data_IF_121187566584
#
_entry.id   IF_121187566584
#
_cell.length_a   1.000
_cell.length_b   1.000
_cell.length_c   1.000
_cell.angle_alpha   90.00
_cell.angle_beta   90.00
_cell.angle_gamma   90.00
#
_symmetry.space_group_name_H-M   'P 1'
#
loop_
_entity.id
_entity.type
_entity.pdbx_description
1 polymer ?
#
# COMPACT_ATOMS: atom_id res chain seq x y z
N UNK A 1 9.14 -51.64 -26.86
CA UNK A 1 7.86 -51.06 -27.38
C UNK A 1 7.75 -50.25 -27.80
N UNK A 2 7.16 -49.94 -28.73
CA UNK A 2 7.29 -48.12 -28.96
C UNK A 2 6.67 -47.80 -28.73
N UNK A 3 6.89 -46.18 -28.61
CA UNK A 3 6.47 -45.14 -28.04
C UNK A 3 4.95 -45.26 -28.02
N UNK A 4 4.17 -45.08 -29.66
CA UNK A 4 2.99 -45.48 -29.53
C UNK A 4 2.33 -46.41 -29.00
N UNK A 5 2.74 -47.44 -28.92
CA UNK A 5 2.06 -48.55 -28.40
C UNK A 5 1.99 -48.27 -27.00
N UNK A 6 3.00 -47.52 -26.16
CA UNK A 6 2.85 -47.10 -24.75
C UNK A 6 1.74 -46.29 -24.69
N UNK A 7 1.24 -44.78 -25.36
CA UNK A 7 0.50 -44.33 -25.59
C UNK A 7 -1.01 -44.89 -25.68
N UNK A 8 -1.24 -45.83 -26.75
CA UNK A 8 -2.21 -46.58 -27.51
C UNK A 8 -2.85 -47.55 -25.64
N UNK A 9 -1.97 -47.96 -25.18
CA UNK A 9 -2.35 -48.71 -23.86
C UNK A 9 -2.50 -47.87 -22.84
N UNK A 10 -1.64 -47.04 -21.93
CA UNK A 10 -2.53 -45.84 -21.66
C UNK A 10 -3.50 -45.37 -22.01
N UNK A 11 -3.81 -45.13 -23.52
CA UNK A 11 -5.62 -44.33 -23.10
C UNK A 11 -6.64 -45.52 -23.28
N UNK A 12 -6.06 -46.64 -23.54
CA UNK A 12 -7.57 -48.18 -23.33
C UNK A 12 -7.30 -48.01 -22.14
N UNK A 13 -6.04 -47.69 -20.84
CA UNK A 13 -6.27 -47.90 -19.39
C UNK A 13 -7.03 -46.81 -19.23
N UNK A 14 -6.72 -45.39 -19.49
CA UNK A 14 -7.71 -44.50 -18.81
C UNK A 14 -9.21 -44.51 -19.52
N UNK A 15 -9.37 -45.08 -20.18
CA UNK A 15 -11.05 -45.41 -20.34
C UNK A 15 -11.66 -46.60 -19.62
N UNK A 16 -11.11 -47.79 -19.17
CA UNK A 16 -11.04 -48.69 -18.12
C UNK A 16 -11.32 -48.36 -17.05
N UNK A 17 -10.56 -47.37 -16.01
CA UNK A 17 -10.42 -46.84 -14.92
C UNK A 17 -11.32 -45.40 -14.87
N UNK A 18 -12.48 -45.01 -15.66
CA UNK A 18 -12.61 -43.60 -15.78
C UNK A 18 -12.95 -43.01 -14.31
N UNK A 19 -13.71 -43.60 -13.03
CA UNK A 19 -13.09 -43.41 -11.66
C UNK A 19 -11.77 -42.72 -10.98
N UNK A 20 -10.66 -43.38 -11.37
CA UNK A 20 -9.71 -43.36 -10.88
C UNK A 20 -8.68 -41.70 -11.70
N UNK A 21 -9.43 -42.06 -13.53
CA UNK A 21 -8.69 -40.97 -13.89
C UNK A 21 -9.32 -39.58 -13.57
N UNK A 22 -10.58 -39.87 -13.49
CA UNK A 22 -11.10 -38.51 -12.62
C UNK A 22 -10.75 -37.83 -11.83
N UNK A 23 -10.40 -38.83 -10.38
CA UNK A 23 -10.04 -38.56 -9.41
C UNK A 23 -8.36 -37.52 -9.55
N UNK A 24 -7.95 -38.04 -10.78
CA UNK A 24 -6.23 -37.57 -10.88
C UNK A 24 -6.46 -36.81 -11.65
N UNK A 25 -7.04 -36.35 -12.99
CA UNK A 25 -7.21 -35.04 -13.53
C UNK A 25 -7.80 -33.82 -12.51
N UNK A 26 -8.79 -33.91 -11.92
CA UNK A 26 -9.30 -33.42 -10.63
C UNK A 26 -8.62 -33.17 -9.74
N UNK A 27 -7.28 -33.59 -9.23
CA UNK A 27 -6.64 -32.91 -8.63
C UNK A 27 -5.42 -32.77 -8.86
N UNK A 28 -4.96 -33.05 -10.28
CA UNK A 28 -4.08 -32.12 -11.09
C UNK A 28 -4.80 -30.55 -11.21
N UNK A 29 -6.09 -30.55 -11.87
CA UNK A 29 -6.47 -29.39 -12.09
C UNK A 29 -6.65 -28.21 -11.23
N UNK A 30 -7.41 -28.81 -10.02
CA UNK A 30 -7.24 -27.96 -8.60
C UNK A 30 -6.17 -27.34 -8.71
N UNK A 31 -4.98 -28.67 -8.13
CA UNK A 31 -3.86 -27.67 -7.94
C UNK A 31 -3.04 -26.97 -8.85
N UNK A 32 -3.32 -26.86 -10.68
CA UNK A 32 -2.72 -25.63 -10.97
C UNK A 32 -3.77 -24.33 -11.12
N UNK A 33 -5.16 -24.83 -10.74
CA UNK A 33 -6.29 -23.73 -10.96
C UNK A 33 -5.29 -22.99 -9.94
N UNK A 34 -5.59 -23.69 -8.30
CA UNK A 34 -4.89 -22.77 -7.33
C UNK A 34 -3.40 -21.76 -7.37
N UNK A 35 -2.50 -23.03 -8.63
CA UNK A 35 -1.52 -21.82 -8.42
C UNK A 35 -1.20 -20.97 -9.20
N UNK A 36 -2.11 -20.48 -10.61
CA UNK A 36 -2.23 -19.93 -11.34
C UNK A 36 -2.88 -18.70 -10.84
N UNK A 37 -4.22 -19.68 -9.55
CA UNK A 37 -5.15 -18.36 -8.63
C UNK A 37 -3.93 -17.34 -8.04
N UNK A 38 -3.39 -18.03 -7.25
CA UNK A 38 -2.53 -17.50 -6.37
C UNK A 38 -1.16 -16.52 -6.89
N UNK A 39 -0.63 -17.03 -7.50
CA UNK A 39 0.09 -16.13 -8.61
C UNK A 39 -0.15 -14.71 -9.49
N UNK A 40 -1.50 -15.21 -10.28
CA UNK A 40 -2.18 -14.05 -10.22
C UNK A 40 -3.12 -12.93 -9.83
N UNK A 41 -3.18 -13.26 -8.23
CA UNK A 41 -3.29 -12.60 -7.05
C UNK A 41 -2.71 -11.60 -6.27
N UNK A 42 -1.31 -12.69 -6.01
CA UNK A 42 -0.04 -12.07 -5.69
C UNK A 42 1.03 -10.87 -6.66
N UNK A 43 0.39 -11.20 -7.86
CA UNK A 43 1.26 -10.54 -9.09
C UNK A 43 0.51 -9.45 -9.28
N UNK A 44 -0.59 -9.48 -9.16
CA UNK A 44 -2.13 -8.36 -9.61
C UNK A 44 -1.71 -7.30 -8.43
N UNK A 45 -1.63 -7.81 -7.34
CA UNK A 45 -1.87 -6.88 -6.27
C UNK A 45 -0.34 -6.25 -6.08
N UNK A 46 0.45 -6.98 -6.31
CA UNK A 46 1.86 -5.92 -6.60
C UNK A 46 2.28 -5.10 -7.33
N UNK A 47 1.34 -4.93 -8.48
CA UNK A 47 1.14 -4.14 -9.79
C UNK A 47 0.47 -3.28 -9.41
N UNK A 48 -0.66 -3.63 -8.54
CA UNK A 48 -1.48 -2.42 -8.23
C UNK A 48 -0.87 -1.78 -7.17
N UNK A 49 -0.28 -2.09 -6.80
CA UNK A 49 0.13 -1.82 -5.61
C UNK A 49 1.65 -0.61 -6.05
N UNK A 50 2.53 -0.76 -6.77
CA UNK A 50 3.64 -0.05 -7.37
C UNK A 50 2.29 1.11 -7.69
N UNK A 51 1.50 1.07 -8.70
CA UNK A 51 1.05 2.08 -9.94
C UNK A 51 -0.16 2.97 -9.19
N UNK A 52 -0.81 2.40 -8.50
CA UNK A 52 -1.43 3.22 -7.50
C UNK A 52 -1.24 3.84 -6.50
N UNK A 53 -0.50 3.02 -5.43
CA UNK A 53 0.17 3.79 -4.04
C UNK A 53 1.71 4.36 -3.98
N UNK A 54 2.57 3.80 -4.53
CA UNK A 54 4.02 4.64 -5.13
C UNK A 54 3.68 5.58 -5.40
N UNK A 55 3.24 5.59 -6.67
CA UNK A 55 3.03 6.72 -7.80
C UNK A 55 2.21 8.11 -7.07
N UNK A 56 1.67 7.89 -5.94
CA UNK A 56 0.42 8.99 -5.92
C UNK A 56 1.14 9.17 -4.52
N UNK A 57 1.29 8.23 -3.39
CA UNK A 57 1.64 8.45 -1.94
C UNK A 57 2.88 9.31 -1.57
N UNK A 58 3.78 8.82 -2.14
CA UNK A 58 5.36 9.46 -1.86
C UNK A 58 5.60 10.68 -3.19
N UNK A 59 5.93 11.93 -2.28
CA UNK A 59 5.83 12.77 -3.13
C UNK A 59 7.48 12.66 -3.63
N UNK A 60 8.00 12.43 -4.73
CA UNK A 60 9.03 12.22 -5.13
C UNK A 60 10.26 13.22 -4.54
N UNK A 61 11.38 12.48 -3.68
CA UNK A 61 12.36 13.51 -2.98
C UNK A 61 11.63 14.54 -2.15
N UNK A 62 10.94 14.04 -0.85
CA UNK A 62 10.52 14.92 0.07
C UNK A 62 11.07 14.16 1.55
N UNK A 63 11.11 15.06 2.39
CA UNK A 63 11.13 14.61 3.89
C UNK A 63 9.92 15.05 4.84
N UNK A 64 9.44 14.75 5.69
CA UNK A 64 8.42 14.90 6.94
C UNK A 64 9.23 15.26 8.05
N UNK A 65 9.65 16.23 8.55
CA UNK A 65 9.71 16.91 10.00
C UNK A 65 8.26 16.63 10.96
N UNK A 66 8.79 15.91 11.83
CA UNK A 66 7.88 15.40 12.81
C UNK A 66 8.65 14.60 14.10
N UNK A 67 7.98 15.32 15.22
CA UNK A 67 7.88 14.98 16.63
C UNK A 67 8.19 13.74 16.54
N UNK A 68 7.21 12.36 15.72
CA UNK A 68 7.62 10.91 15.88
C UNK A 68 7.34 10.68 14.68
N UNK A 69 7.56 9.30 14.24
CA UNK A 69 7.75 9.18 12.78
C UNK A 69 5.69 8.85 12.78
N UNK A 70 5.47 8.97 11.88
CA UNK A 70 4.54 8.10 11.10
C UNK A 70 3.82 6.96 10.48
N UNK A 71 5.03 6.22 9.98
CA UNK A 71 5.07 5.28 9.44
C UNK A 71 6.66 4.50 10.64
N UNK A 72 5.62 3.70 11.40
CA UNK A 72 6.77 2.60 12.44
C UNK A 72 7.03 1.53 11.40
N UNK A 73 8.87 1.32 11.18
CA UNK A 73 9.00 0.19 10.41
C UNK A 73 8.47 -1.13 11.78
N UNK A 74 7.99 -2.12 11.27
CA UNK A 74 7.95 -3.34 12.31
C UNK A 74 7.22 -3.26 13.64
N UNK A 75 7.50 -4.03 14.99
CA UNK A 75 7.14 -4.40 15.83
C UNK A 75 7.97 -3.39 16.66
N UNK A 76 6.98 -1.95 16.89
CA UNK A 76 7.82 -1.02 18.30
C UNK A 76 7.57 -1.27 19.38
N UNK A 77 8.31 -1.55 20.09
CA UNK A 77 8.68 -2.00 21.59
C UNK A 77 7.70 -0.93 22.57
N UNK A 78 6.97 -1.02 23.75
CA UNK A 78 6.26 -0.13 24.67
C UNK A 78 7.15 1.21 25.04
N UNK A 79 8.24 0.95 25.63
CA UNK A 79 9.41 1.68 25.60
C UNK A 79 9.82 2.49 24.51
N UNK A 80 9.72 2.47 23.51
CA UNK A 80 10.29 3.32 22.13
C UNK A 80 8.77 3.93 21.99
N UNK A 81 7.47 3.57 22.16
CA UNK A 81 6.51 4.34 21.91
C UNK A 81 6.34 5.28 23.37
N UNK A 82 6.64 4.82 24.55
CA UNK A 82 6.58 5.80 25.34
C UNK A 82 7.85 6.99 25.31
N UNK A 83 8.43 6.77 25.14
CA UNK A 83 9.44 7.67 24.25
C UNK A 83 9.46 8.85 23.35
N UNK A 84 8.45 8.37 22.50
CA UNK A 84 7.90 9.03 20.95
C UNK A 84 6.64 9.69 21.26
N UNK A 85 6.04 9.41 22.80
CA UNK A 85 5.16 10.40 23.54
C UNK A 85 5.49 11.33 24.26
N UNK A 86 7.05 11.63 24.63
CA UNK A 86 7.71 12.15 25.70
C UNK A 86 8.34 13.45 24.73
N UNK A 87 8.55 13.02 23.42
CA UNK A 87 8.99 14.03 22.56
C UNK A 87 8.26 15.11 22.69
N UNK A 88 9.03 16.21 22.35
CA UNK A 88 8.28 17.34 22.45
C UNK A 88 7.90 17.74 20.70
N UNK A 89 6.80 18.15 20.73
CA UNK A 89 6.32 18.40 19.52
C UNK A 89 6.51 19.84 18.66
N UNK A 90 6.36 19.47 17.73
CA UNK A 90 6.92 20.45 16.44
C UNK A 90 6.08 21.80 16.75
N UNK A 91 6.56 23.16 16.99
CA UNK A 91 6.11 24.32 17.31
C UNK A 91 5.82 24.84 16.09
N UNK A 92 4.82 26.09 15.85
CA UNK A 92 5.14 27.16 14.91
C UNK A 92 5.71 27.80 14.65
N UNK A 93 6.27 27.81 15.72
CA UNK A 93 7.61 29.01 16.05
C UNK A 93 9.22 28.06 15.31
N UNK A 94 9.10 26.74 15.63
CA UNK A 94 9.98 26.13 15.02
C UNK A 94 9.86 25.90 13.25
N UNK A 95 8.97 26.50 12.79
CA UNK A 95 8.70 26.22 11.14
C UNK A 95 9.53 27.63 10.61
N UNK A 96 9.82 28.59 10.95
CA UNK A 96 10.18 30.05 10.50
C UNK A 96 11.83 29.63 10.37
N UNK A 97 12.43 29.08 11.50
CA UNK A 97 13.68 28.47 11.45
C UNK A 97 14.30 27.57 10.88
N UNK A 98 13.89 26.74 10.50
CA UNK A 98 13.38 25.43 9.98
C UNK A 98 13.21 25.86 8.33
N UNK A 99 12.31 26.52 8.01
CA UNK A 99 12.28 27.18 6.27
C UNK A 99 13.69 28.04 5.90
N UNK A 100 13.86 29.00 6.94
CA UNK A 100 15.30 29.56 6.65
C UNK A 100 16.57 29.19 6.27
N UNK A 101 16.42 27.88 6.95
CA UNK A 101 18.03 27.16 6.61
C UNK A 101 18.08 26.21 5.56
N UNK A 102 16.96 26.30 4.79
CA UNK A 102 17.01 25.41 3.45
C UNK A 102 17.51 26.03 2.74
N UNK A 103 18.31 25.10 1.75
CA UNK A 103 18.80 25.16 0.59
C UNK A 103 17.96 25.86 -0.42
N UNK A 104 18.90 26.42 -1.50
CA UNK A 104 18.03 26.61 -2.59
C UNK A 104 17.80 25.80 -3.37
N UNK A 105 16.16 26.26 -4.26
CA UNK A 105 15.74 24.65 -5.19
C UNK A 105 14.88 23.81 -3.55
N UNK A 106 14.40 24.27 -2.59
CA UNK A 106 13.49 23.00 -2.02
C UNK A 106 12.51 24.39 -1.24
N UNK A 107 11.30 23.33 -1.37
CA UNK A 107 10.03 23.74 -0.65
C UNK A 107 9.32 23.36 0.41
N UNK A 108 8.76 24.19 0.81
CA UNK A 108 8.26 23.89 2.23
C UNK A 108 6.67 23.84 2.56
N UNK A 109 5.64 22.85 3.00
CA UNK A 109 5.08 23.16 3.56
C UNK A 109 4.72 22.53 5.27
N UNK A 110 3.62 23.40 6.02
CA UNK A 110 3.29 22.96 7.00
C UNK A 110 1.84 22.38 7.28
N UNK A 111 1.96 21.32 7.68
CA UNK A 111 0.54 20.56 7.81
C UNK A 111 0.19 20.02 9.04
N UNK A 112 -1.32 20.14 9.39
CA UNK A 112 -2.00 19.32 10.95
C UNK A 112 -2.69 18.73 10.29
N UNK A 113 -3.10 17.49 10.76
CA UNK A 113 -4.36 17.00 10.02
C UNK A 113 -5.15 16.49 11.52
N UNK A 114 -6.62 16.47 11.39
CA UNK A 114 -7.33 15.27 12.47
C UNK A 114 -8.57 15.44 11.81
N UNK A 115 -8.89 13.99 12.22
CA UNK A 115 -10.66 13.68 11.98
C UNK A 115 -11.27 14.88 12.65
N UNK A 116 -12.57 14.99 11.92
CA UNK A 116 -13.50 16.27 12.18
C UNK A 116 -14.41 15.36 11.76
N UNK A 117 -15.57 15.63 12.58
CA UNK A 117 -17.27 16.16 12.25
C UNK A 117 -17.48 16.98 11.20
N UNK A 118 -18.08 16.91 10.37
CA UNK A 118 -18.25 17.56 9.31
C UNK A 118 -19.94 17.40 8.93
N UNK A 119 -20.61 18.88 8.47
CA UNK A 119 -21.71 18.64 8.52
C UNK A 119 -22.07 19.19 7.25
N UNK A 120 -23.36 19.20 6.85
CA UNK A 120 -24.11 19.85 6.09
C UNK A 120 -25.56 19.93 5.50
N UNK A 121 -26.39 20.97 5.21
CA UNK A 121 -27.42 20.94 5.11
C UNK A 121 -28.03 19.93 4.29
N UNK A 122 -27.16 19.24 3.57
CA UNK A 122 -27.49 18.18 2.29
C UNK A 122 -27.49 17.05 2.40
N UNK A 123 -26.65 16.39 3.42
CA UNK A 123 -26.45 15.03 4.17
C UNK A 123 -26.09 14.88 5.77
N UNK A 124 -26.42 13.69 6.29
CA UNK A 124 -25.87 13.50 7.71
C UNK A 124 -24.38 13.94 7.96
N UNK A 125 -23.96 14.26 9.04
CA UNK A 125 -23.03 14.63 9.59
C UNK A 125 -21.47 13.13 9.70
N UNK A 126 -20.69 13.51 9.09
CA UNK A 126 -19.54 12.63 8.80
C UNK A 126 -18.20 12.41 9.08
N UNK A 127 -17.33 11.46 10.25
CA UNK A 127 -16.28 11.95 10.36
C UNK A 127 -15.08 11.70 8.91
N UNK A 128 -14.78 13.45 8.86
CA UNK A 128 -13.81 13.30 7.87
C UNK A 128 -12.33 13.43 7.98
N UNK A 129 -11.11 13.06 7.59
CA UNK A 129 -9.71 14.09 7.65
C UNK A 129 -9.64 15.39 6.69
N UNK A 130 -9.98 16.08 8.15
CA UNK A 130 -9.39 17.69 8.08
C UNK A 130 -7.96 17.59 7.91
N UNK A 131 -7.52 18.52 7.25
CA UNK A 131 -5.64 18.98 7.23
C UNK A 131 -5.80 20.44 6.66
N UNK A 132 -4.66 20.88 7.74
CA UNK A 132 -4.54 22.26 7.71
C UNK A 132 -3.29 22.53 7.18
N UNK A 133 -2.98 22.84 5.83
CA UNK A 133 -2.06 23.19 4.96
C UNK A 133 -1.40 25.01 5.03
N UNK A 134 -0.06 24.75 4.41
CA UNK A 134 0.25 26.33 3.87
C UNK A 134 0.49 26.45 2.26
N UNK A 135 0.74 27.52 2.25
CA UNK A 135 0.93 27.74 0.41
C UNK A 135 2.01 26.78 0.32
N UNK A 136 1.69 25.66 -1.24
CA UNK A 136 2.69 25.19 -1.98
C UNK A 136 2.19 23.64 -1.72
N UNK A 137 1.25 23.13 -0.21
CA UNK A 137 0.72 22.47 -0.73
C UNK A 137 0.28 21.18 -1.45
N UNK A 138 -0.31 21.89 -2.44
CA UNK A 138 -0.46 21.09 -3.72
C UNK A 138 0.25 21.08 -4.72
N UNK A 139 1.06 21.51 -4.76
CA UNK A 139 2.74 21.62 -6.21
C UNK A 139 3.18 20.47 -5.10
N UNK A 140 3.60 20.72 -3.47
CA UNK A 140 4.12 19.83 -2.69
C UNK A 140 3.80 18.25 -3.25
N UNK A 141 2.23 17.76 -3.15
CA UNK A 141 1.51 16.77 -3.51
C UNK A 141 1.20 16.12 -4.39
N UNK A 142 1.77 16.98 -5.79
CA UNK A 142 1.11 17.38 -6.72
C UNK A 142 -0.19 16.82 -7.19
N UNK A 143 -0.99 17.51 -6.77
CA UNK A 143 -2.40 17.19 -6.42
C UNK A 143 -3.20 18.42 -7.45
N UNK A 144 -3.55 18.06 -8.11
CA UNK A 144 -5.16 18.95 -9.30
C UNK A 144 -6.37 18.97 -8.35
N UNK A 145 -6.73 19.78 -8.85
CA UNK A 145 -8.77 19.90 -9.07
C UNK A 145 -9.08 19.19 -10.25
N UNK A 146 -10.03 18.57 -9.73
CA UNK A 146 -10.84 18.37 -11.15
C UNK A 146 -12.27 19.60 -10.97
N UNK A 147 -12.34 19.87 -9.86
CA UNK A 147 -13.71 21.20 -10.18
C UNK A 147 -13.27 22.65 -9.43
N UNK A 148 -13.81 23.28 -10.00
CA UNK A 148 -13.50 24.69 -8.92
C UNK A 148 -11.76 25.58 -9.10
N UNK A 149 -11.02 25.62 -8.06
CA UNK A 149 -9.97 26.01 -8.12
C UNK A 149 -9.11 25.79 -6.83
N UNK A 150 -7.65 26.39 -6.68
CA UNK A 150 -7.21 26.02 -5.65
C UNK A 150 -7.18 27.13 -5.08
N UNK A 151 -6.89 26.86 -3.40
CA UNK A 151 -6.59 28.16 -2.38
C UNK A 151 -5.64 28.98 -3.04
N UNK A 152 -5.86 30.50 -3.28
CA UNK A 152 -5.00 31.50 -3.26
C UNK A 152 -4.16 32.18 -1.83
N UNK A 153 -3.18 32.41 -2.52
CA UNK A 153 -1.56 32.65 -1.49
C UNK A 153 -2.49 34.10 -0.53
N UNK A 154 -3.39 34.94 -1.30
CA UNK A 154 -4.04 35.59 0.40
C UNK A 154 -5.07 35.11 1.08
N UNK A 155 -5.87 34.04 0.56
CA UNK A 155 -6.28 33.21 1.34
C UNK A 155 -6.03 32.63 2.45
N UNK A 156 -4.40 31.72 2.14
CA UNK A 156 -3.83 31.74 3.35
C UNK A 156 -3.14 32.80 4.66
N UNK A 157 -3.29 34.05 3.51
CA UNK A 157 -2.33 34.53 4.81
C UNK A 157 -3.60 34.89 5.53
N UNK A 158 -4.45 35.23 5.05
CA UNK A 158 -6.00 36.07 5.89
C UNK A 158 -6.64 34.67 6.49
N UNK A 159 -6.36 33.49 6.30
CA UNK A 159 -7.09 32.42 7.25
C UNK A 159 -8.64 32.11 6.74
N UNK A 160 -8.65 32.19 5.05
CA UNK A 160 -10.44 32.71 4.99
C UNK A 160 -10.61 31.03 5.27
N UNK A 161 -12.11 31.08 5.17
CA UNK A 161 -12.89 29.75 5.31
C UNK A 161 -13.37 29.27 4.66
N UNK A 162 -12.00 28.69 3.40
CA UNK A 162 -12.42 27.70 2.37
C UNK A 162 -11.82 26.57 2.51
N UNK A 163 -12.76 25.58 1.61
CA UNK A 163 -11.97 24.14 1.68
C UNK A 163 -12.02 24.03 -0.26
N UNK A 164 -11.19 22.97 -0.24
CA UNK A 164 -10.77 21.56 -0.74
C UNK A 164 -10.91 20.46 -0.65
N UNK A 165 -12.23 20.19 -1.65
CA UNK A 165 -12.50 18.45 -0.65
C UNK A 165 -12.57 17.56 -1.80
N UNK A 166 -11.96 16.11 -1.00
CA UNK A 166 -12.06 15.17 -1.95
C UNK A 166 -13.33 14.97 -2.18
N UNK A 167 -13.04 13.95 -3.50
CA UNK A 167 -14.65 13.01 -4.59
C UNK A 167 -15.52 12.41 -3.85
N UNK A 168 -14.92 11.88 -2.41
CA UNK A 168 -16.15 11.14 -1.78
C UNK A 168 -16.66 11.99 -0.51
N UNK A 169 -16.21 13.68 -0.69
CA UNK A 169 -16.69 14.19 0.41
C UNK A 169 -17.82 14.97 -0.77
N UNK A 170 -17.28 15.14 -1.81
CA UNK A 170 -18.22 15.52 -2.92
C UNK A 170 -19.66 14.66 -2.81
N UNK A 171 -19.28 13.37 -3.54
CA UNK A 171 -20.40 12.51 -3.36
C UNK A 171 -21.09 12.28 -2.38
N UNK A 172 -20.76 12.30 -0.88
CA UNK A 172 -21.74 11.95 -0.18
C UNK A 172 -22.74 13.80 0.45
N UNK A 173 -22.38 14.63 0.60
CA UNK A 173 -22.67 15.70 1.45
C UNK A 173 -22.99 16.80 0.05
N UNK A 174 -23.06 16.39 -1.28
CA UNK A 174 -23.83 17.01 -2.66
C UNK A 174 -23.75 16.42 -4.04
N UNK A 175 -24.37 15.02 -3.47
CA UNK A 175 -25.15 14.06 -4.25
C UNK A 175 -25.81 14.19 -5.59
N UNK A 176 -25.06 14.42 -6.89
CA UNK A 176 -26.02 14.92 -8.00
C UNK A 176 -26.12 16.63 -7.98
N UNK A 177 -25.41 17.31 -7.20
CA UNK A 177 -25.28 18.78 -7.15
C UNK A 177 -23.68 19.18 -7.30
N UNK A 178 -23.26 20.58 -7.88
CA UNK A 178 -22.59 21.11 -8.08
C UNK A 178 -21.34 22.00 -6.76
N UNK A 179 -20.48 21.03 -5.97
CA UNK A 179 -20.16 21.27 -4.36
C UNK A 179 -19.43 22.75 -4.60
N UNK A 180 -19.20 23.51 -5.75
CA UNK A 180 -18.26 24.38 -5.77
C UNK A 180 -19.19 25.65 -5.57
N UNK A 181 -18.75 26.42 -4.37
CA UNK A 181 -19.71 27.63 -3.86
C UNK A 181 -20.41 27.40 -3.16
N UNK A 182 -21.03 26.15 -2.18
CA UNK A 182 -21.58 25.61 -1.41
C UNK A 182 -20.79 25.53 0.26
N UNK A 183 -21.72 25.66 1.38
CA UNK A 183 -21.15 25.50 2.59
C UNK A 183 -21.14 24.12 2.90
N UNK A 184 -20.17 24.12 3.84
CA UNK A 184 -19.84 23.05 5.10
C UNK A 184 -19.63 23.49 6.09
N UNK A 185 -19.97 22.77 7.08
CA UNK A 185 -19.46 22.90 8.29
C UNK A 185 -19.00 22.72 9.22
N UNK A 186 -17.53 22.94 9.38
CA UNK A 186 -16.98 21.77 10.83
C UNK A 186 -17.31 22.41 12.18
N UNK A 187 -17.54 22.17 13.35
CA UNK A 187 -17.57 22.49 14.56
C UNK A 187 -18.23 24.03 14.34
N UNK A 188 -19.65 24.08 13.77
CA UNK A 188 -20.69 25.22 13.95
C UNK A 188 -19.86 26.31 12.73
N UNK A 189 -18.48 26.47 12.55
CA UNK A 189 -18.33 27.37 11.44
C UNK A 189 -18.28 27.19 9.81
N UNK A 190 -19.32 28.04 9.58
CA UNK A 190 -19.05 27.40 8.35
C UNK A 190 -17.87 27.99 7.08
N UNK A 191 -17.55 26.93 6.31
CA UNK A 191 -16.83 26.88 5.16
C UNK A 191 -17.01 26.87 3.40
N UNK A 192 -16.42 27.95 3.17
CA UNK A 192 -16.88 28.12 1.16
C UNK A 192 -16.61 26.76 0.56
N UNK A 193 -16.76 25.69 -0.22
CA UNK A 193 -16.05 24.74 -1.14
C UNK A 193 -15.61 25.36 -2.18
N UNK A 194 -14.69 25.67 -2.08
CA UNK A 194 -13.99 26.18 -3.79
C UNK A 194 -13.39 25.45 -4.84
N UNK A 195 -12.88 24.05 -4.42
CA UNK A 195 -12.65 23.24 -4.99
C UNK A 195 -12.49 21.96 -5.12
N UNK A 196 -12.89 20.95 -5.54
CA UNK A 196 -12.78 19.40 -5.84
C UNK A 196 -11.80 18.69 -6.37
N UNK A 197 -10.64 18.12 -5.36
CA UNK A 197 -9.21 17.71 -5.51
C UNK A 197 -9.53 16.47 -6.30
N UNK A 198 -8.43 16.46 -7.64
CA UNK A 198 -8.69 14.96 -8.23
C UNK A 198 -8.57 13.72 -6.66
N UNK A 199 -8.94 12.35 -7.38
CA UNK A 199 -9.00 10.98 -7.11
C UNK A 199 -7.32 10.62 -6.68
N UNK A 200 -7.33 10.42 -5.34
CA UNK A 200 -6.50 9.92 -4.76
C UNK A 200 -6.00 8.87 -4.75
N UNK A 201 -7.12 7.66 -5.24
CA UNK A 201 -7.88 6.20 -4.68
C UNK A 201 -7.79 5.59 -3.97
N UNK A 202 -8.16 4.58 -3.86
CA UNK A 202 -8.70 4.11 -2.55
C UNK A 202 -7.76 2.68 -2.43
N UNK A 203 -7.21 2.01 -1.42
CA UNK A 203 -6.65 0.91 -1.24
C UNK A 203 -7.02 0.18 -0.08
N UNK A 204 -7.23 -1.30 0.09
CA UNK A 204 -7.31 -2.09 0.62
C UNK A 204 -8.73 -1.96 1.59
N UNK A 205 -9.73 -1.32 0.68
CA UNK A 205 -11.05 -0.87 1.15
C UNK A 205 -11.00 0.61 1.79
N UNK A 206 -9.72 0.89 1.93
CA UNK A 206 -9.66 2.74 3.00
C UNK A 206 -9.80 3.77 1.51
N UNK A 207 -10.61 4.42 1.30
CA UNK A 207 -10.55 5.72 0.22
C UNK A 207 -9.51 6.81 0.37
N UNK A 208 -8.30 7.30 -0.13
CA UNK A 208 -7.64 8.27 0.41
C UNK A 208 -8.67 9.62 -0.46
N UNK A 209 -9.99 9.24 -0.14
CA UNK A 209 -10.63 10.52 -1.27
C UNK A 209 -11.23 11.35 -0.26
N UNK A 210 -11.30 10.70 1.09
CA UNK A 210 -12.16 11.16 2.38
C UNK A 210 -11.40 12.13 3.09
N UNK A 211 -10.90 13.46 2.47
CA UNK A 211 -10.27 14.58 3.14
C UNK A 211 -11.16 15.64 2.53
N UNK A 212 -10.56 16.73 3.30
CA UNK A 212 -10.69 17.99 3.24
C UNK A 212 -9.59 18.96 3.52
N UNK A 213 -9.07 19.94 2.83
CA UNK A 213 -7.99 20.64 2.57
C UNK A 213 -8.58 22.60 3.01
N UNK A 214 -8.08 22.91 4.53
CA UNK A 214 -8.10 24.13 4.02
C UNK A 214 -6.57 24.87 4.34
N UNK A 215 -6.88 26.36 4.78
CA UNK A 215 -5.57 27.22 4.88
C UNK A 215 -4.92 26.62 6.45
N UNK A 216 -4.20 26.89 6.52
CA UNK A 216 -3.51 26.81 7.99
C UNK A 216 -3.94 27.64 9.27
N UNK A 217 -3.93 28.94 8.48
CA UNK A 217 -4.59 29.69 9.13
C UNK A 217 -5.96 30.07 9.58
N UNK A 218 -6.52 29.43 8.96
CA UNK A 218 -8.13 28.85 8.81
C UNK A 218 -8.44 29.05 10.76
N UNK A 219 -9.81 28.89 10.82
CA UNK A 219 -10.47 28.89 12.00
C UNK A 219 -10.38 26.88 12.31
N UNK A 220 -10.30 26.20 11.21
CA UNK A 220 -9.94 24.59 11.73
C UNK A 220 -8.67 24.56 12.61
N UNK A 221 -7.75 25.00 12.35
CA UNK A 221 -6.40 25.02 13.10
C UNK A 221 -6.74 24.46 14.28
N UNK A 222 -7.88 25.47 15.33
CA UNK A 222 -8.00 24.94 16.92
C UNK A 222 -8.53 23.60 16.65
N UNK A 223 -9.26 22.74 16.03
CA UNK A 223 -9.56 21.87 15.87
C UNK A 223 -8.87 20.68 15.49
N UNK A 224 -7.31 21.07 14.90
CA UNK A 224 -6.80 20.10 14.40
C UNK A 224 -5.57 19.78 15.13
N UNK A 225 -5.07 21.20 15.98
CA UNK A 225 -4.09 20.63 16.81
C UNK A 225 -4.22 21.79 18.19
N UNK A 226 -3.73 21.47 19.33
CA UNK A 226 -2.78 22.48 20.62
C UNK A 226 -2.96 23.53 19.50
N UNK A 227 -2.74 25.10 20.55
CA UNK A 227 -2.35 26.17 20.15
C UNK A 227 -1.03 26.00 19.64
N UNK A 228 -0.26 26.27 19.03
CA UNK A 228 1.15 26.46 18.30
C UNK A 228 1.85 25.38 18.01
N UNK A 229 0.60 23.75 17.93
CA UNK A 229 1.54 23.10 17.57
C UNK A 229 1.09 22.76 16.05
N UNK A 230 2.92 22.31 15.36
CA UNK A 230 2.29 21.51 14.06
C UNK A 230 2.62 19.99 13.93
N UNK A 231 1.15 19.37 12.76
CA UNK A 231 1.83 17.89 13.17
C UNK A 231 3.18 17.82 12.46
N UNK A 232 3.61 18.13 11.00
CA UNK A 232 4.60 17.94 10.48
C UNK A 232 4.98 19.20 9.22
N UNK A 233 6.44 19.62 8.80
CA UNK A 233 6.70 19.88 7.85
C UNK A 233 7.17 19.15 6.70
N UNK A 234 6.54 19.63 5.97
CA UNK A 234 7.10 18.56 4.57
C UNK A 234 8.16 19.43 3.70
N UNK A 235 9.15 18.60 3.36
CA UNK A 235 10.30 19.20 2.66
C UNK A 235 10.46 18.69 1.45
N UNK A 236 10.30 19.41 0.35
CA UNK A 236 10.47 18.80 -0.99
C UNK A 236 12.04 19.60 -1.68
N UNK A 237 12.87 18.97 -2.38
CA UNK A 237 13.81 18.79 -3.22
C UNK A 237 14.13 19.17 -4.46
N UNK A 238 14.72 19.77 -5.24
CA UNK A 238 14.81 19.33 -6.71
C UNK A 238 15.32 18.26 -6.91
N UNK A 239 16.55 17.68 -6.24
CA UNK A 239 17.86 16.48 -6.34
C UNK A 239 17.69 15.85 -4.87
N UNK A 240 18.01 14.33 -4.99
CA UNK A 240 19.06 13.83 -3.70
C UNK A 240 20.29 14.39 -2.70
N UNK A 241 20.66 15.15 -3.41
CA UNK A 241 21.83 15.78 -2.95
C UNK A 241 21.44 17.08 -1.93
N UNK A 242 20.58 18.11 -2.79
CA UNK A 242 20.13 18.91 -1.80
C UNK A 242 18.94 18.26 -1.04
N UNK A 243 18.09 17.18 -0.96
CA UNK A 243 17.57 16.78 0.02
C UNK A 243 18.08 16.17 1.23
N UNK A 244 19.26 15.72 1.03
CA UNK A 244 20.51 15.53 1.92
C UNK A 244 20.98 16.50 2.75
N UNK A 245 21.11 17.69 2.28
CA UNK A 245 21.62 18.67 2.57
C UNK A 245 20.44 19.21 3.38
N UNK A 246 18.96 19.27 2.90
CA UNK A 246 18.18 19.64 3.94
C UNK A 246 18.33 19.29 4.76
N UNK A 247 17.90 17.97 5.04
CA UNK A 247 17.95 17.18 6.09
C UNK A 247 19.24 17.60 7.32
N UNK A 248 20.05 17.53 6.68
CA UNK A 248 21.18 17.95 7.74
C UNK A 248 21.06 19.29 8.42
N UNK A 249 20.70 20.39 7.31
CA UNK A 249 20.72 21.49 8.04
C UNK A 249 19.40 22.00 8.77
N UNK A 250 18.26 21.00 8.33
CA UNK A 250 17.14 20.93 9.29
C UNK A 250 17.45 20.26 10.90
N UNK A 251 18.10 19.20 10.86
CA UNK A 251 18.82 18.82 11.95
C UNK A 251 19.11 19.43 12.85
N UNK A 252 20.22 20.02 12.13
CA UNK A 252 20.89 20.77 13.04
C UNK A 252 20.30 22.18 13.72
N UNK A 253 19.21 23.05 12.89
CA UNK A 253 18.03 23.87 13.61
C UNK A 253 17.34 23.30 14.56
N UNK A 254 16.89 21.99 14.25
CA UNK A 254 16.14 21.36 15.65
C UNK A 254 17.41 20.79 16.71
N UNK A 255 18.22 20.63 16.40
CA UNK A 255 19.26 20.23 17.74
C UNK A 255 19.21 21.36 18.44
N UNK A 256 19.68 22.32 17.60
CA UNK A 256 20.04 23.43 18.30
C UNK A 256 18.83 24.20 19.55
N UNK A 257 17.56 24.23 18.51
CA UNK A 257 16.03 24.64 19.03
C UNK A 257 15.74 23.74 20.52
N UNK A 258 16.10 22.78 20.62
CA UNK A 258 15.73 21.67 20.85
C UNK A 258 16.91 21.73 22.54
N UNK A 259 17.59 22.08 22.31
CA UNK A 259 19.10 22.15 23.37
C UNK A 259 19.52 20.95 23.24
N UNK A 260 19.62 20.08 22.22
CA UNK A 260 20.08 18.61 22.31
C UNK A 260 21.92 18.92 21.97
N UNK A 261 22.59 18.13 23.11
CA UNK A 261 23.70 17.71 23.12
C UNK A 261 24.55 16.90 21.96
N UNK A 262 25.81 17.02 21.69
CA UNK A 262 26.37 15.77 20.70
C UNK A 262 26.02 14.70 20.85
N UNK A 263 26.05 14.15 22.04
CA UNK A 263 25.67 12.98 22.70
C UNK A 263 24.06 12.41 22.37
N UNK A 264 23.19 13.09 22.70
CA UNK A 264 21.85 13.05 22.59
C UNK A 264 21.10 12.71 21.57
N UNK A 265 20.86 11.79 21.35
CA UNK A 265 19.89 11.11 19.97
C UNK A 265 18.35 12.47 19.75
N UNK A 266 18.42 12.33 18.68
CA UNK A 266 17.47 13.07 17.99
C UNK A 266 15.80 12.64 18.94
N UNK A 267 15.48 13.45 19.02
CA UNK A 267 14.02 13.73 20.12
C UNK A 267 12.67 14.35 18.70
N UNK A 268 13.29 14.26 17.53
CA UNK A 268 12.55 14.52 16.23
C UNK A 268 12.43 13.43 15.18
N UNK A 269 12.27 13.20 14.13
CA UNK A 269 11.75 12.45 12.90
C UNK A 269 12.36 13.29 11.77
N UNK A 270 13.28 13.10 11.27
CA UNK A 270 13.05 13.13 9.59
C UNK A 270 12.50 12.31 8.58
N UNK A 271 11.69 12.00 8.47
CA UNK A 271 10.90 10.89 7.69
C UNK A 271 10.71 10.88 6.18
N UNK A 272 11.72 9.87 5.19
CA UNK A 272 12.12 10.19 4.09
C UNK A 272 11.35 9.55 3.55
N UNK A 273 10.86 9.92 2.19
CA UNK A 273 10.18 8.95 1.08
C UNK A 273 10.83 7.60 0.93
N UNK A 274 12.21 7.50 0.98
CA UNK A 274 13.17 6.43 1.29
C UNK A 274 13.12 4.72 2.20
N UNK A 275 12.22 5.70 3.14
CA UNK A 275 11.70 4.76 4.01
C UNK A 275 10.32 4.16 3.78
N UNK A 276 9.85 5.09 3.56
CA UNK A 276 8.04 4.67 3.08
C UNK A 276 8.55 3.77 1.67
N UNK A 277 9.09 3.86 0.96
CA UNK A 277 9.42 3.10 -0.25
C UNK A 277 10.43 1.61 0.37
N UNK A 278 11.34 1.46 1.15
CA UNK A 278 11.77 -0.02 1.70
C UNK A 278 10.83 -0.31 2.70
N UNK A 279 10.06 0.55 3.23
CA UNK A 279 8.80 -0.26 4.00
C UNK A 279 7.66 -1.13 2.79
N UNK A 280 7.58 -0.32 1.27
CA UNK A 280 7.08 -0.73 0.97
C UNK A 280 7.65 -2.09 0.03
N UNK A 281 9.19 -2.36 -0.53
CA UNK A 281 9.90 -3.28 -1.01
C UNK A 281 9.75 -4.52 0.16
N UNK A 282 9.88 -4.16 1.41
CA UNK A 282 9.82 -5.60 2.82
C UNK A 282 8.59 -5.68 2.19
N UNK A 283 6.88 -5.28 2.27
CA UNK A 283 5.50 -5.94 1.83
C UNK A 283 5.93 -6.64 0.66
N UNK A 284 5.82 -6.12 -0.48
CA UNK A 284 6.67 -6.80 -1.59
C UNK A 284 7.57 -7.79 -1.86
N UNK A 285 8.35 -7.93 -1.09
CA UNK A 285 9.31 -9.23 -1.13
C UNK A 285 8.48 -10.28 -0.19
N UNK A 286 7.50 -9.95 0.75
CA UNK A 286 6.59 -11.34 1.28
C UNK A 286 5.49 -11.53 0.36
N UNK A 287 5.25 -10.43 -0.45
CA UNK A 287 4.03 -11.27 -1.15
C UNK A 287 4.76 -11.94 -2.25
N UNK A 288 5.46 -11.41 -2.67
CA UNK A 288 6.35 -12.33 -3.65
C UNK A 288 6.82 -13.70 -2.98
N UNK A 289 7.25 -13.77 -2.13
CA UNK A 289 7.91 -14.77 -1.56
C UNK A 289 6.40 -15.59 -1.32
N UNK A 290 5.38 -15.42 -0.74
CA UNK A 290 4.10 -16.12 -0.28
C UNK A 290 3.85 -16.39 -2.13
N UNK A 291 3.45 -15.61 -2.79
CA UNK A 291 3.59 -16.36 -4.61
C UNK A 291 4.00 -17.18 -4.92
N UNK A 292 5.25 -17.13 -4.35
CA UNK A 292 6.02 -18.64 -4.23
C UNK A 292 6.18 -19.84 -3.92
N UNK A 293 6.02 -19.84 -2.66
CA UNK A 293 5.89 -20.42 -1.62
C UNK A 293 4.16 -21.35 -1.79
N UNK A 294 3.44 -20.56 -1.26
CA UNK A 294 2.48 -21.06 -1.59
C UNK A 294 1.95 -22.39 -2.61
N UNK A 295 1.91 -21.93 -3.88
CA UNK A 295 1.96 -22.47 -5.26
C UNK A 295 3.15 -23.64 -4.79
N UNK A 296 4.21 -23.87 -4.02
CA UNK A 296 5.10 -24.96 -4.48
C UNK A 296 4.98 -25.67 -3.45
N UNK A 297 4.34 -25.58 -2.14
CA UNK A 297 3.26 -26.20 -1.49
C UNK A 297 2.31 -27.19 -1.77
N UNK A 298 1.36 -26.36 -2.58
CA UNK A 298 0.39 -26.99 -3.22
C UNK A 298 0.80 -27.94 -4.74
N UNK A 299 1.84 -27.54 -5.43
CA UNK A 299 2.69 -28.60 -6.51
C UNK A 299 3.12 -29.71 -5.51
N UNK A 300 3.95 -29.79 -4.13
CA UNK A 300 4.59 -31.16 -3.68
C UNK A 300 3.08 -31.67 -3.34
N UNK A 301 1.99 -31.08 -2.66
CA UNK A 301 0.40 -31.72 -2.46
C UNK A 301 -0.14 -32.71 -3.61
N UNK A 302 0.02 -31.95 -4.51
CA UNK A 302 -0.61 -32.56 -5.67
C UNK A 302 0.18 -33.49 -6.45
N UNK A 303 2.13 -33.55 -6.07
CA UNK A 303 2.68 -34.50 -6.45
C UNK A 303 2.37 -36.03 -5.69
N UNK A 304 1.74 -35.86 -4.58
CA UNK A 304 1.81 -37.16 -3.29
C UNK A 304 0.29 -37.61 -3.70
N UNK A 305 -0.30 -36.69 -4.06
CA UNK A 305 -1.71 -37.36 -4.51
C UNK A 305 -1.55 -37.94 -6.06
N UNK A 306 -0.60 -37.58 -6.59
CA UNK A 306 -0.19 -38.21 -8.11
C UNK A 306 0.13 -39.66 -7.79
N UNK A 307 1.04 -39.59 -7.11
CA UNK A 307 1.67 -40.63 -5.97
C UNK A 307 1.18 -41.88 -5.54
N UNK A 308 0.35 -41.34 -4.70
CA UNK A 308 -0.51 -42.25 -3.49
C UNK A 308 -1.45 -43.19 -4.91
N UNK A 309 -2.09 -42.36 -6.19
CA UNK A 309 -3.41 -42.64 -7.01
C UNK A 309 -2.42 -43.62 -7.66
N UNK A 310 -1.02 -43.51 -8.39
CA UNK A 310 -0.05 -44.36 -9.09
C UNK A 310 0.44 -45.63 -8.30
N UNK A 311 0.28 -45.50 -7.12
CA UNK A 311 1.44 -46.52 -6.34
C UNK A 311 -0.12 -47.65 -5.97
N UNK A 312 -1.37 -47.39 -5.30
CA UNK A 312 -2.67 -48.02 -5.73
C UNK A 312 -3.02 -48.59 -6.74
N UNK A 313 -2.52 -47.91 -7.61
CA UNK A 313 -2.63 -48.70 -9.20
C UNK A 313 -1.80 -49.56 -10.15
N UNK A 314 -0.53 -49.88 -9.86
CA UNK A 314 0.35 -50.66 -9.24
C UNK A 314 0.31 -51.64 -8.71
N UNK A 315 -0.72 -51.52 -7.30
CA UNK A 315 -0.63 -52.35 -6.23
C UNK A 315 -1.99 -53.55 -7.03
N UNK A 316 -2.90 -52.78 -7.52
CA UNK A 316 -4.12 -53.53 -8.43
C UNK A 316 -3.78 -54.44 -9.28
N UNK A 317 -2.29 -54.00 -10.12
CA UNK A 317 -1.65 -54.38 -11.40
C UNK A 317 -0.64 -55.68 -11.00
N UNK A 318 -0.15 -55.70 -10.03
CA UNK A 318 1.22 -56.78 -9.81
C UNK A 318 1.01 -58.07 -10.41
N UNK A 319 -0.65 -58.56 -10.21
CA UNK A 319 -0.51 -60.10 -11.27
C UNK A 319 -0.43 -59.72 -12.61
N UNK A 320 -1.20 -58.76 -12.97
CA UNK A 320 -0.87 -58.61 -14.48
C UNK A 320 0.67 -57.98 -15.03
N UNK A 321 1.42 -57.38 -13.84
CA UNK A 321 2.98 -57.05 -14.34
C UNK A 321 3.40 -58.45 -14.31
N UNK A 322 3.25 -59.45 -13.72
CA UNK A 322 4.19 -60.81 -13.04
C UNK A 322 3.63 -61.71 -14.48
N UNK A 323 2.31 -61.35 -15.28
CA UNK A 323 2.34 -62.32 -16.14
C UNK A 323 2.84 -61.82 -17.47
N UNK A 324 3.34 -60.70 -17.56
CA UNK A 324 3.88 -59.91 -18.35
C UNK A 324 5.54 -60.20 -18.43
N UNK A 325 5.73 -60.33 -17.62
CA UNK A 325 6.98 -60.44 -17.09
C UNK A 325 7.40 -61.99 -17.41
N UNK A 326 6.63 -62.90 -17.30
CA UNK A 326 6.58 -63.93 -17.53
C UNK A 326 6.59 -64.33 -19.11
N UNK A 327 6.22 -64.05 -20.08
CA UNK A 327 6.31 -63.61 -21.07
C UNK A 327 7.25 -63.19 -21.91
N UNK A 328 7.97 -62.56 -21.27
CA UNK A 328 9.86 -62.17 -21.27
C UNK A 328 9.50 -60.21 -21.54
N UNK A 329 8.53 -59.60 -21.24
CA UNK A 329 8.25 -58.03 -20.91
C UNK A 329 9.81 -57.91 -19.90
N UNK A 330 10.84 -56.80 -21.24
CA UNK A 330 11.76 -56.30 -19.90
C UNK A 330 11.10 -55.09 -18.75
N UNK A 331 12.24 -55.14 -17.96
CA UNK A 331 11.62 -53.82 -16.54
C UNK A 331 11.33 -52.33 -17.12
N UNK A 332 11.84 -52.02 -18.13
CA UNK A 332 12.13 -50.77 -18.67
C UNK A 332 11.21 -50.69 -20.05
N UNK A 333 10.23 -51.69 -20.17
CA UNK A 333 8.80 -51.53 -21.09
C UNK A 333 7.99 -51.16 -19.80
N UNK A 334 7.90 -52.31 -18.43
CA UNK A 334 6.68 -51.63 -17.33
C UNK A 334 7.00 -50.41 -16.60
N UNK A 335 8.18 -49.93 -16.69
CA UNK A 335 8.39 -48.84 -16.48
C UNK A 335 8.14 -47.75 -17.51
N UNK A 336 8.78 -47.67 -19.10
CA UNK A 336 8.06 -46.83 -19.93
C UNK A 336 6.20 -46.80 -19.99
N UNK A 337 5.64 -48.09 -19.81
CA UNK A 337 4.46 -48.09 -20.04
C UNK A 337 3.81 -47.21 -18.49
N UNK A 338 4.06 -47.33 -17.43
CA UNK A 338 3.41 -46.51 -16.01
C UNK A 338 3.99 -45.44 -16.20
N UNK A 339 5.28 -44.28 -17.03
CA UNK A 339 5.51 -43.07 -16.85
C UNK A 339 4.52 -42.44 -18.14
N UNK A 340 4.42 -43.63 -18.82
CA UNK A 340 3.58 -42.77 -20.28
C UNK A 340 2.03 -42.67 -19.63
N UNK A 341 1.49 -43.78 -18.68
CA UNK A 341 -0.12 -43.57 -18.14
C UNK A 341 0.37 -42.29 -17.03
N UNK A 342 1.54 -41.66 -16.30
CA UNK A 342 1.29 -40.64 -15.36
C UNK A 342 1.66 -39.40 -16.44
N UNK A 343 2.20 -39.47 -17.21
CA UNK A 343 1.86 -38.15 -18.30
C UNK A 343 0.89 -37.68 -19.04
N UNK A 344 -0.11 -38.47 -19.42
CA UNK A 344 -1.27 -38.73 -20.06
C UNK A 344 -2.41 -38.48 -19.21
#
# INVERSE_FOLDING_TARGET
MSLFEAVRLAWAQIRAQKLKSFFTLLGVTIGVTFLIAVVSIVGGMSRYMQEELVGKLIAVNAFELRSRPNINMGDVSEETWREYRRRPRIRTEDVGPVVAALPPGTRSVQVSSANVQVESRYAKPRQILASGVSDDYFNVKRMDVTSGRLIAPQEYALGAPVLVIGPDVAKHFFAGLDPVGRELRIAGIPYQVIGVAESQGSAFGLSFDRFVIAPHSAPIRRLLNPHGVVDAVIVQGESPIIMLEAQERVRQVMRTRHRLRPSDPDNFALQTSDSALEFWNKIKSYMVLAGIALPAIGLVVGAIVIMNIMLVAVAERTREIGVRKALGARRSDITRQFLAEATL
#
